data_IF_229349116395
#
_entry.id   IF_229349116395
#
_cell.length_a   1.000
_cell.length_b   1.000
_cell.length_c   1.000
_cell.angle_alpha   90.00
_cell.angle_beta   90.00
_cell.angle_gamma   90.00
#
_symmetry.space_group_name_H-M   'P 1'
#
loop_
_entity.id
_entity.type
_entity.pdbx_description
1 polymer ?
#
# COMPACT_ATOMS: atom_id res chain seq x y z
N UNK A 1 -40.55 -19.87 14.66
CA UNK A 1 -40.73 -18.34 14.41
C UNK A 1 -39.76 -17.48 14.79
N UNK A 2 -39.27 -17.34 12.88
CA UNK A 2 -37.60 -16.84 12.77
C UNK A 2 -37.76 -15.33 12.81
N UNK A 3 -36.99 -15.34 14.32
CA UNK A 3 -36.94 -13.48 14.31
C UNK A 3 -35.90 -13.02 13.24
N UNK A 4 -35.93 -12.46 12.31
CA UNK A 4 -35.31 -11.42 11.79
C UNK A 4 -34.61 -10.26 12.54
N UNK A 5 -33.28 -10.59 12.52
CA UNK A 5 -32.80 -9.13 13.67
C UNK A 5 -32.62 -8.25 12.25
N UNK A 6 -32.99 -7.23 12.07
CA UNK A 6 -32.74 -5.99 11.25
C UNK A 6 -31.99 -5.36 11.55
N UNK A 7 -30.71 -5.66 11.05
CA UNK A 7 -29.43 -4.74 10.67
C UNK A 7 -29.55 -3.51 10.40
N UNK A 8 -30.06 -2.77 11.04
CA UNK A 8 -30.10 -0.65 10.58
C UNK A 8 -28.63 -0.62 10.14
N UNK A 9 -28.06 -0.81 9.14
CA UNK A 9 -27.10 0.18 8.56
C UNK A 9 -27.34 1.23 8.39
N UNK A 10 -26.44 2.05 9.65
CA UNK A 10 -26.55 3.51 9.52
C UNK A 10 -25.92 4.00 7.99
N UNK A 11 -26.87 4.37 7.40
CA UNK A 11 -26.60 5.04 5.92
C UNK A 11 -25.30 6.14 6.41
N UNK A 12 -23.93 5.96 6.24
CA UNK A 12 -22.85 6.78 6.05
C UNK A 12 -23.31 7.94 4.76
N UNK A 13 -23.93 8.89 5.57
CA UNK A 13 -23.58 10.67 4.49
C UNK A 13 -21.92 10.36 4.05
N UNK A 14 -22.08 9.45 3.07
CA UNK A 14 -20.74 9.66 2.25
C UNK A 14 -21.16 10.91 1.78
N UNK A 15 -21.45 12.37 1.61
CA UNK A 15 -20.82 12.92 0.44
C UNK A 15 -19.50 12.75 -0.05
N UNK A 16 -20.37 12.43 -1.41
CA UNK A 16 -19.27 11.84 -2.68
C UNK A 16 -18.30 13.25 -2.69
N UNK A 17 -17.16 13.02 -2.06
CA UNK A 17 -16.25 14.27 -2.36
C UNK A 17 -15.80 13.86 -3.55
N UNK A 18 -15.90 14.88 -4.70
CA UNK A 18 -15.55 14.59 -5.88
C UNK A 18 -14.25 15.27 -5.95
N UNK A 19 -13.06 14.53 -5.06
CA UNK A 19 -11.74 15.18 -4.88
C UNK A 19 -11.37 14.18 -6.51
N UNK A 20 -11.60 15.22 -7.47
CA UNK A 20 -10.59 14.96 -8.78
C UNK A 20 -9.67 14.52 -8.23
N UNK A 21 -8.65 13.72 -9.75
CA UNK A 21 -7.63 12.69 -9.27
C UNK A 21 -6.80 13.53 -8.63
N UNK A 22 -6.47 14.94 -9.26
CA UNK A 22 -5.46 15.88 -8.40
C UNK A 22 -5.99 15.87 -6.69
N UNK A 23 -7.02 15.83 -6.43
CA UNK A 23 -7.35 15.94 -4.75
C UNK A 23 -7.24 13.96 -4.03
N UNK A 24 -7.25 13.43 -4.59
CA UNK A 24 -7.25 11.88 -4.41
C UNK A 24 -5.98 11.64 -4.00
N UNK A 25 -4.48 11.98 -5.02
CA UNK A 25 -3.46 11.99 -4.48
C UNK A 25 -2.82 12.77 -3.89
N UNK A 26 -3.43 14.48 -3.70
CA UNK A 26 -3.16 15.11 -2.28
C UNK A 26 -3.54 14.65 -0.82
N UNK A 27 -4.24 13.75 -1.29
CA UNK A 27 -4.77 12.85 0.60
C UNK A 27 -3.32 13.01 1.61
N UNK A 28 -3.79 12.81 2.74
CA UNK A 28 -2.44 12.72 3.67
C UNK A 28 -2.06 11.10 3.43
N UNK A 29 -3.57 10.10 3.30
CA UNK A 29 -3.10 8.75 3.14
C UNK A 29 -2.53 8.70 1.86
N UNK A 30 -2.34 8.35 0.84
CA UNK A 30 -1.81 8.49 -0.47
C UNK A 30 -0.35 9.43 -0.18
N UNK A 31 -0.19 9.79 0.33
CA UNK A 31 1.00 10.79 0.67
C UNK A 31 2.29 9.72 1.36
N UNK A 32 1.45 9.14 2.72
CA UNK A 32 1.86 8.42 3.39
C UNK A 32 2.12 7.09 2.96
N UNK A 33 1.48 6.51 2.16
CA UNK A 33 1.85 5.53 1.02
C UNK A 33 2.84 5.33 0.56
N UNK A 34 2.67 6.67 -0.87
CA UNK A 34 3.86 6.75 -1.55
C UNK A 34 5.31 7.25 -0.63
N UNK A 35 5.54 7.79 0.54
CA UNK A 35 6.74 7.77 0.97
C UNK A 35 6.79 6.46 1.66
N UNK A 36 5.95 5.46 2.19
CA UNK A 36 6.19 3.85 2.76
C UNK A 36 6.79 3.27 1.78
N UNK A 37 6.13 3.40 0.72
CA UNK A 37 6.69 2.49 -0.68
C UNK A 37 8.08 3.11 -1.45
N UNK A 38 8.91 4.35 -1.17
CA UNK A 38 9.39 4.89 -1.45
C UNK A 38 10.52 4.13 -0.16
N UNK A 39 10.33 4.43 0.75
CA UNK A 39 11.23 3.60 1.62
C UNK A 39 11.75 2.29 2.18
N UNK A 40 10.17 1.83 1.27
CA UNK A 40 10.44 -0.18 1.40
C UNK A 40 11.56 -0.08 -0.12
N UNK A 41 11.09 0.45 -1.44
CA UNK A 41 11.82 -0.11 -2.47
C UNK A 41 13.59 0.74 -2.43
N UNK A 42 14.14 1.75 -1.73
CA UNK A 42 15.18 1.94 -1.28
C UNK A 42 15.32 0.64 -0.22
N UNK A 43 14.62 0.68 0.87
CA UNK A 43 15.71 -0.53 1.88
C UNK A 43 15.73 -2.24 0.88
N UNK A 44 14.79 -2.13 0.44
CA UNK A 44 14.66 -3.37 -0.48
C UNK A 44 16.03 -3.75 -1.54
N UNK A 45 16.12 -2.84 -2.32
CA UNK A 45 17.43 -2.17 -3.00
C UNK A 45 18.61 -2.72 -2.40
N UNK A 46 18.60 -1.71 -1.12
CA UNK A 46 20.11 -1.61 -0.55
C UNK A 46 20.20 -2.74 0.16
N UNK A 47 18.88 -3.77 0.85
CA UNK A 47 19.33 -5.16 1.08
C UNK A 47 19.91 -5.90 -0.36
N UNK A 48 19.17 -5.78 -1.00
CA UNK A 48 19.90 -6.78 -2.72
C UNK A 48 20.86 -6.72 -3.08
N UNK A 49 21.28 -5.43 -3.07
CA UNK A 49 22.53 -4.55 -3.18
C UNK A 49 23.61 -5.19 -2.15
N UNK A 50 23.69 -5.53 -0.75
CA UNK A 50 24.36 -5.93 0.30
C UNK A 50 24.34 -7.85 0.00
N UNK A 51 23.23 -8.43 -0.11
CA UNK A 51 22.62 -9.65 0.07
C UNK A 51 23.34 -10.23 -1.17
N UNK A 52 23.27 -10.07 -2.27
CA UNK A 52 23.28 -10.95 -3.67
C UNK A 52 23.85 -9.69 -4.64
N UNK A 53 24.29 -8.41 -4.31
CA UNK A 53 24.71 -7.70 -5.22
C UNK A 53 26.47 -7.87 -5.61
N UNK A 54 26.89 -9.13 -5.12
CA UNK A 54 28.51 -9.47 -5.44
C UNK A 54 28.90 -10.02 -6.31
N UNK A 55 27.48 -10.67 -6.95
CA UNK A 55 27.59 -11.10 -8.00
C UNK A 55 26.65 -10.22 -9.92
N UNK A 56 27.05 -9.15 -10.16
CA UNK A 56 26.21 -8.47 -10.67
C UNK A 56 26.96 -8.62 -12.08
N UNK A 57 27.05 -10.47 -12.59
CA UNK A 57 26.99 -10.15 -14.07
C UNK A 57 25.58 -10.67 -14.99
N UNK A 58 24.65 -10.51 -14.23
CA UNK A 58 23.12 -10.30 -14.93
C UNK A 58 22.37 -10.16 -13.97
N UNK A 59 21.66 -8.89 -13.65
CA UNK A 59 20.38 -8.93 -13.12
C UNK A 59 19.48 -9.08 -14.14
N UNK A 60 18.46 -10.06 -14.51
CA UNK A 60 17.26 -10.36 -15.09
C UNK A 60 16.51 -9.24 -15.22
N UNK A 61 15.81 -8.37 -15.97
CA UNK A 61 15.12 -7.15 -15.42
C UNK A 61 13.61 -7.70 -15.30
N UNK A 62 13.46 -9.00 -15.28
CA UNK A 62 11.99 -9.78 -14.40
C UNK A 62 12.35 -9.87 -13.11
N UNK A 63 13.61 -9.99 -12.74
CA UNK A 63 13.66 -10.07 -10.93
C UNK A 63 13.90 -8.78 -10.19
N UNK A 64 14.26 -7.65 -11.31
CA UNK A 64 13.78 -6.23 -10.62
C UNK A 64 12.92 -6.18 -10.29
N UNK A 65 11.67 -6.00 -11.52
CA UNK A 65 10.41 -5.81 -11.94
C UNK A 65 9.39 -6.39 -10.95
N UNK A 66 9.64 -8.23 -10.26
CA UNK A 66 9.10 -8.95 -9.55
C UNK A 66 9.49 -8.47 -8.25
N UNK A 67 10.63 -7.85 -7.83
CA UNK A 67 10.65 -7.36 -6.28
C UNK A 67 10.52 -5.56 -6.43
N UNK A 68 10.53 -5.18 -7.13
CA UNK A 68 9.68 -3.70 -7.21
C UNK A 68 8.16 -4.03 -6.91
N UNK A 69 7.36 -4.85 -7.34
CA UNK A 69 6.06 -5.38 -7.58
C UNK A 69 5.58 -5.93 -5.90
N UNK A 70 6.26 -6.91 -5.62
CA UNK A 70 6.02 -7.36 -4.22
C UNK A 70 6.42 -6.43 -2.83
N UNK A 71 7.49 -5.71 -3.10
CA UNK A 71 7.65 -4.87 -2.49
C UNK A 71 6.86 -3.46 -1.91
N UNK A 72 6.54 -3.23 -3.20
CA UNK A 72 4.89 -1.99 -3.14
C UNK A 72 3.34 -2.79 -3.16
N UNK A 73 3.34 -3.97 -3.10
CA UNK A 73 2.14 -4.81 -3.28
C UNK A 73 2.16 -4.78 -1.19
N UNK A 74 3.30 -5.02 -0.73
CA UNK A 74 3.78 -4.92 0.95
C UNK A 74 3.61 -3.81 1.31
N UNK A 75 4.38 -2.70 0.62
CA UNK A 75 3.97 -1.41 1.23
C UNK A 75 2.70 -0.64 1.35
N UNK A 76 1.84 -0.94 0.11
CA UNK A 76 0.24 -0.93 0.22
C UNK A 76 -0.43 -1.50 0.94
N UNK A 77 -0.34 -2.56 1.57
CA UNK A 77 -1.18 -3.72 2.55
C UNK A 77 -1.18 -2.99 3.68
N UNK A 78 0.45 -3.30 4.02
CA UNK A 78 0.62 -2.12 5.48
C UNK A 78 0.08 -0.65 5.28
N UNK A 79 0.23 -0.12 4.70
CA UNK A 79 -0.32 1.15 4.98
C UNK A 79 -1.82 1.72 4.85
N UNK A 80 -2.77 0.18 4.04
CA UNK A 80 -3.97 0.78 4.12
C UNK A 80 -4.14 -0.49 4.97
N UNK A 81 -3.93 -0.88 5.55
CA UNK A 81 -4.40 -1.71 6.85
C UNK A 81 -5.14 -0.81 7.95
N UNK A 82 -6.46 -2.02 8.42
CA UNK A 82 -6.95 -1.13 9.73
C UNK A 82 -5.93 -1.06 10.86
N UNK A 83 -5.17 -1.23 10.64
CA UNK A 83 -3.57 -1.11 12.03
C UNK A 83 -3.15 0.01 11.70
N UNK A 84 -2.79 0.39 10.33
CA UNK A 84 -2.18 1.64 10.40
C UNK A 84 -2.98 2.90 10.55
N UNK A 85 -4.04 2.29 11.02
CA UNK A 85 -5.25 3.65 10.87
C UNK A 85 -5.37 3.62 12.51
N UNK A 86 -5.04 2.83 13.61
CA UNK A 86 -5.58 2.88 15.33
C UNK A 86 -6.72 2.48 14.91
N UNK A 87 -7.58 1.27 14.37
CA UNK A 87 -8.84 0.93 14.28
C UNK A 87 -8.15 -0.62 14.63
N UNK A 88 -6.81 -1.15 14.91
CA UNK A 88 -7.16 -2.35 15.98
C UNK A 88 -6.94 -1.87 17.56
#
# INVERSE_FOLDING_TARGET
MDTKQKIEVKKLEIESEEKGFKGWIKSKQVRKTLIATVIGAIGGFLYFYFTDGRTMDAIPPGDIFQNVIFGAFLGFFVTNSPCARNKC
#
